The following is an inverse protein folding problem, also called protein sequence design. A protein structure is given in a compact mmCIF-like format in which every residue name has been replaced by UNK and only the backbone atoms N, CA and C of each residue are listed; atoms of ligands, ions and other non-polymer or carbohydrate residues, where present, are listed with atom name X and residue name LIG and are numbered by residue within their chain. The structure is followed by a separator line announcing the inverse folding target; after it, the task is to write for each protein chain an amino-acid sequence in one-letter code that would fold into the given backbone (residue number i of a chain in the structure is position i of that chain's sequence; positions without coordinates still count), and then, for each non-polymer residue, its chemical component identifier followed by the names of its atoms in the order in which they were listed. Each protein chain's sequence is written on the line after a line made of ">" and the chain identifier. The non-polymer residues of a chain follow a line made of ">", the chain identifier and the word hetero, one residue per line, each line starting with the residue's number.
data_IF_868600383007
#
_entry.id   IF_868600383007
#
_cell.length_a   1.000
_cell.length_b   1.000
_cell.length_c   1.000
_cell.angle_alpha   90.00
_cell.angle_beta   90.00
_cell.angle_gamma   90.00
#
_symmetry.space_group_name_H-M   'P 1'
#
loop_
_entity.id
_entity.type
_entity.pdbx_description
1 polymer ?
#
# COMPACT_ATOMS: atom_id res chain seq x y z
N UNK A 1 2.70 28.38 -13.64
CA UNK A 1 1.80 27.33 -13.17
C UNK A 1 2.99 26.90 -12.67
N UNK A 2 2.80 26.75 -10.99
CA UNK A 2 3.44 25.85 -9.90
C UNK A 2 4.29 24.76 -10.28
N UNK A 3 5.65 24.37 -10.02
CA UNK A 3 5.59 23.36 -10.16
C UNK A 3 5.50 22.27 -8.86
N UNK A 4 4.80 21.21 -9.35
CA UNK A 4 3.82 20.20 -8.34
C UNK A 4 4.88 19.83 -7.26
N UNK A 5 4.74 20.15 -6.47
CA UNK A 5 5.46 19.80 -4.75
C UNK A 5 4.52 18.34 -4.27
N UNK A 6 4.73 17.50 -5.44
CA UNK A 6 3.70 16.28 -4.59
C UNK A 6 5.32 15.25 -4.34
N UNK A 7 5.64 14.96 -3.45
CA UNK A 7 6.45 14.05 -2.67
C UNK A 7 6.36 12.57 -3.46
N UNK A 8 6.45 12.15 -4.40
CA UNK A 8 6.96 11.35 -5.20
C UNK A 8 7.16 9.77 -4.86
N UNK A 9 8.14 10.16 -3.82
CA UNK A 9 8.35 8.96 -2.67
C UNK A 9 7.35 8.77 -1.80
N UNK A 10 6.59 9.49 -0.99
CA UNK A 10 6.00 9.86 -0.43
C UNK A 10 4.86 9.23 -0.66
N UNK A 11 4.01 9.62 -1.82
CA UNK A 11 2.72 8.70 -2.57
C UNK A 11 3.08 7.69 -3.14
N UNK A 12 4.22 6.92 -3.43
CA UNK A 12 4.61 5.86 -4.04
C UNK A 12 4.40 4.79 -2.59
N UNK A 13 4.75 5.39 -1.34
CA UNK A 13 5.00 5.01 0.04
C UNK A 13 3.38 4.57 0.29
N UNK A 14 2.62 5.87 0.16
CA UNK A 14 0.93 5.55 0.19
C UNK A 14 0.64 4.29 -0.38
N UNK A 15 0.31 4.32 -1.80
CA UNK A 15 -0.08 3.07 -2.58
C UNK A 15 0.65 1.70 -2.26
N UNK A 16 1.54 1.47 -1.76
CA UNK A 16 2.51 0.72 -0.97
C UNK A 16 2.24 0.13 0.12
N UNK A 17 1.60 1.18 1.14
CA UNK A 17 0.66 0.89 2.59
C UNK A 17 0.02 -0.40 2.74
N UNK A 18 0.01 -0.95 3.57
CA UNK A 18 -0.24 -2.00 3.92
C UNK A 18 -1.89 -2.03 3.98
N UNK A 19 -3.16 -2.72 3.08
CA UNK A 19 -4.32 -2.49 3.25
C UNK A 19 -4.96 -3.29 4.50
N UNK A 20 -4.34 -3.95 4.74
CA UNK A 20 -4.60 -4.32 6.15
C UNK A 20 -4.47 -3.36 7.43
N UNK A 21 -3.24 -2.64 7.34
CA UNK A 21 -3.27 -1.80 8.25
C UNK A 21 -4.03 -0.29 7.77
N UNK A 22 -4.81 0.02 9.16
CA UNK A 22 -5.51 0.81 9.37
C UNK A 22 -5.34 2.21 10.40
N UNK A 23 -3.47 2.01 10.36
CA UNK A 23 -3.22 2.53 11.25
C UNK A 23 -3.07 4.19 10.68
N UNK A 24 -2.90 4.28 8.88
CA UNK A 24 -2.50 5.83 8.43
C UNK A 24 -3.71 5.65 6.96
N UNK A 25 -3.91 6.85 7.03
CA UNK A 25 -4.93 7.39 5.78
C UNK A 25 -4.28 8.49 4.88
N UNK A 26 -4.42 8.20 3.99
CA UNK A 26 -2.95 9.09 2.72
C UNK A 26 -3.54 9.71 2.23
N UNK A 27 -3.98 11.27 1.90
CA UNK A 27 -4.53 11.90 1.28
C UNK A 27 -3.88 12.96 0.28
N UNK A 28 -4.47 13.31 -0.97
CA UNK A 28 -4.06 14.33 -1.79
C UNK A 28 -4.40 15.62 -1.66
N UNK A 29 -3.73 16.40 -1.11
CA UNK A 29 -4.70 17.69 -1.29
C UNK A 29 -5.03 18.50 -2.90
N UNK A 30 -5.76 18.97 -3.21
CA UNK A 30 -6.12 19.12 -4.34
C UNK A 30 -5.09 20.55 -4.90
N UNK A 31 -5.56 21.49 -4.09
CA UNK A 31 -4.64 23.04 -3.97
C UNK A 31 -3.30 22.74 -4.82
N UNK A 32 -2.52 21.82 -4.05
CA UNK A 32 -0.78 21.98 -4.38
C UNK A 32 -0.38 20.80 -4.77
N UNK A 33 -1.31 19.65 -5.02
CA UNK A 33 -1.02 18.24 -5.09
C UNK A 33 0.26 17.66 -3.97
N UNK A 34 -0.15 18.27 -2.59
CA UNK A 34 0.73 17.38 -1.26
C UNK A 34 0.13 16.37 -1.08
N UNK A 35 1.14 15.29 -0.55
CA UNK A 35 0.50 14.28 -0.05
C UNK A 35 0.50 14.16 1.32
N UNK A 36 -0.32 14.22 2.07
CA UNK A 36 -0.42 14.31 3.62
C UNK A 36 -0.90 12.89 4.06
N UNK A 37 0.26 12.21 5.23
CA UNK A 37 -0.66 11.30 5.73
C UNK A 37 -1.23 11.57 7.35
N UNK A 38 -1.85 10.80 7.89
CA UNK A 38 -3.08 10.85 8.86
C UNK A 38 -3.01 9.75 8.87
N UNK A 39 -2.15 9.35 10.29
CA UNK A 39 -2.43 8.52 11.25
C UNK A 39 -3.48 8.59 12.43
N UNK A 40 -4.15 7.23 12.67
CA UNK A 40 -5.18 6.87 13.62
C UNK A 40 -5.16 7.80 15.08
N UNK A 41 -3.93 8.24 15.62
CA UNK A 41 -3.65 8.92 16.84
C UNK A 41 -4.08 10.75 16.50
N UNK A 42 -3.52 11.07 15.37
CA UNK A 42 -3.71 12.37 14.64
C UNK A 42 -5.47 12.80 15.30
N UNK A 43 -6.28 12.20 14.96
CA UNK A 43 -7.76 12.74 15.27
C UNK A 43 -7.61 13.27 16.64
N UNK A 44 -6.77 12.82 17.61
CA UNK A 44 -6.59 13.64 18.96
C UNK A 44 -6.38 15.22 18.90
N UNK A 45 -5.44 15.33 17.81
CA UNK A 45 -5.39 16.71 17.69
C UNK A 45 -6.39 17.73 17.56
N UNK A 46 -7.53 17.34 16.62
CA UNK A 46 -9.08 17.75 16.17
C UNK A 46 -9.78 17.73 17.14
N UNK A 47 -9.85 16.58 18.09
CA UNK A 47 -10.96 16.09 19.23
C UNK A 47 -10.33 16.77 20.37
N UNK A 48 -9.57 16.35 21.14
CA UNK A 48 -8.87 16.64 22.42
C UNK A 48 -8.40 18.31 22.93
N UNK A 49 -9.32 18.98 23.24
CA UNK A 49 -8.91 20.48 23.48
C UNK A 49 -8.40 20.53 24.68
N UNK A 50 -7.22 20.58 24.79
CA UNK A 50 -6.25 20.65 25.71
C UNK A 50 -5.24 19.57 26.18
N UNK A 51 -5.61 18.32 25.37
CA UNK A 51 -4.73 16.83 26.32
C UNK A 51 -3.64 17.06 26.15
N UNK A 52 -2.46 18.37 25.70
CA UNK A 52 -0.80 18.65 25.81
C UNK A 52 -0.19 17.83 24.86
N UNK A 53 -1.25 16.92 23.75
CA UNK A 53 -0.62 15.89 22.81
C UNK A 53 0.49 16.80 21.91
N UNK A 54 1.46 16.23 21.79
CA UNK A 54 2.69 16.83 21.05
C UNK A 54 2.89 15.27 20.18
N UNK A 55 2.69 15.62 18.65
CA UNK A 55 2.73 14.78 17.62
C UNK A 55 4.82 14.53 17.09
N UNK A 56 5.25 15.96 17.95
CA UNK A 56 6.37 16.08 17.43
C UNK A 56 6.86 16.12 16.20
N UNK A 57 5.65 16.49 15.36
CA UNK A 57 5.83 16.88 13.50
C UNK A 57 6.25 18.81 13.81
N UNK A 58 6.32 19.34 12.31
CA UNK A 58 6.43 20.68 12.65
C UNK A 58 4.76 20.83 12.68
N UNK A 59 4.66 22.42 13.17
CA UNK A 59 3.62 23.17 13.47
C UNK A 59 2.32 22.94 11.75
N UNK A 60 3.61 23.02 10.63
CA UNK A 60 2.73 23.12 9.16
C UNK A 60 2.54 21.70 8.78
N UNK A 61 3.05 20.89 9.38
CA UNK A 61 2.99 19.21 9.36
C UNK A 61 1.49 19.00 10.09
N UNK A 62 0.97 19.58 11.23
CA UNK A 62 0.49 19.72 12.25
C UNK A 62 -1.20 20.14 11.61
N UNK A 63 -0.53 21.34 11.05
CA UNK A 63 -1.91 22.06 10.12
C UNK A 63 -2.77 21.54 9.14
N UNK A 64 -1.69 20.58 7.75
CA UNK A 64 -1.93 20.22 6.83
C UNK A 64 -2.98 18.50 7.40
N UNK A 65 -2.39 18.27 8.65
CA UNK A 65 -3.32 16.64 9.18
C UNK A 65 -4.34 17.53 9.81
N UNK A 66 -4.41 18.15 10.55
CA UNK A 66 -5.78 19.04 10.75
C UNK A 66 -6.79 19.31 9.72
N UNK A 67 -6.00 19.50 8.41
CA UNK A 67 -6.75 20.51 7.50
C UNK A 67 -7.74 18.80 6.36
N UNK A 68 -6.62 18.09 6.49
CA UNK A 68 -7.21 16.61 5.83
C UNK A 68 -7.80 16.03 6.64
N UNK A 69 -8.03 15.75 8.52
CA UNK A 69 -9.41 15.36 8.92
C UNK A 69 -10.30 16.24 8.55
N UNK A 70 -10.51 17.32 9.06
CA UNK A 70 -11.67 18.23 8.97
C UNK A 70 -11.98 17.78 7.66
N UNK A 71 -11.17 17.90 6.47
CA UNK A 71 -12.04 18.13 5.34
C UNK A 71 -12.95 16.76 4.88
N UNK A 72 -12.04 15.43 5.68
CA UNK A 72 -12.30 13.72 5.34
C UNK A 72 -14.25 14.06 5.80
N UNK A 73 -14.34 14.59 7.32
CA UNK A 73 -15.16 14.33 7.99
C UNK A 73 -16.73 14.92 7.57
N UNK A 74 -16.01 16.27 7.21
CA UNK A 74 -16.99 17.49 6.74
C UNK A 74 -17.24 16.98 5.14
N UNK A 75 -17.09 15.93 4.29
CA UNK A 75 -16.93 15.66 3.32
C UNK A 75 -16.51 17.15 2.20
N UNK A 76 -15.53 17.89 2.61
CA UNK A 76 -14.97 18.99 1.66
C UNK A 76 -13.97 18.14 0.34
N UNK A 77 -14.55 19.14 -0.55
CA UNK A 77 -14.03 18.28 -2.03
C UNK A 77 -12.29 19.01 -1.83
N UNK A 78 -11.74 19.36 -1.04
CA UNK A 78 -10.08 19.92 -0.85
C UNK A 78 -9.47 18.86 -0.97
N UNK A 79 -9.95 17.70 -0.70
CA UNK A 79 -8.83 16.65 -0.08
C UNK A 79 -9.19 14.87 -0.91
N UNK A 80 -8.31 13.82 -1.82
CA UNK A 80 -8.41 12.81 -2.30
C UNK A 80 -8.01 11.46 -1.55
N UNK A 81 -9.19 11.18 -1.04
CA UNK A 81 -8.14 10.05 -0.51
C UNK A 81 -7.07 8.96 -1.75
N UNK A 82 -6.05 8.89 -1.73
CA UNK A 82 -5.02 7.84 -1.92
C UNK A 82 -5.07 6.35 -2.15
N UNK A 83 -5.66 5.62 -3.00
CA UNK A 83 -6.36 4.76 -2.96
C UNK A 83 -4.80 3.67 -2.40
N UNK A 84 -4.79 2.73 -1.89
CA UNK A 84 -4.17 1.42 -1.39
C UNK A 84 -4.19 0.22 -2.75
N UNK A 85 -3.10 -0.44 -2.75
CA UNK A 85 -3.13 -1.61 -3.43
C UNK A 85 -4.09 -2.56 -3.01
N UNK A 86 -4.66 -3.00 -3.90
CA UNK A 86 -5.34 -4.00 -3.10
C UNK A 86 -4.74 -5.19 -3.47
N UNK A 87 -4.80 -6.60 -2.07
CA UNK A 87 -4.07 -8.06 -1.73
C UNK A 87 -3.85 -8.26 -3.21
N UNK A 88 -5.43 -8.25 -3.86
CA UNK A 88 -4.83 -9.48 -5.44
C UNK A 88 -4.32 -8.36 -6.44
N UNK A 89 -3.98 -6.93 -7.00
CA UNK A 89 -2.99 -6.33 -7.49
C UNK A 89 -2.01 -6.89 -6.99
N UNK A 90 -1.17 -7.01 -5.56
CA UNK A 90 -0.27 -7.55 -5.24
C UNK A 90 0.44 -8.77 -5.52
N UNK A 91 -0.64 -9.70 -5.39
CA UNK A 91 -0.49 -10.93 -5.93
C UNK A 91 -0.09 -11.39 -7.48
N UNK A 92 -0.76 -10.58 -7.86
CA UNK A 92 -0.64 -10.63 -9.55
C UNK A 92 1.07 -10.24 -9.95
N UNK A 93 1.26 -9.09 -9.51
CA UNK A 93 2.93 -9.06 -9.57
C UNK A 93 3.21 -9.89 -8.88
N UNK A 94 3.39 -10.06 -7.62
CA UNK A 94 4.41 -11.49 -7.19
C UNK A 94 4.29 -12.53 -8.34
N UNK A 95 2.82 -13.04 -9.15
CA UNK A 95 3.05 -14.06 -9.85
C UNK A 95 3.89 -13.74 -11.23
N UNK A 96 3.50 -12.18 -11.41
CA UNK A 96 4.25 -11.68 -12.86
C UNK A 96 5.97 -11.86 -12.48
N UNK A 97 6.46 -11.50 -11.17
CA UNK A 97 7.59 -11.70 -10.61
C UNK A 97 8.44 -12.44 -10.78
N UNK A 98 7.88 -14.04 -10.54
CA UNK A 98 8.09 -15.54 -10.46
C UNK A 98 7.80 -16.18 -11.97
N UNK A 99 7.14 -15.48 -12.75
CA UNK A 99 7.35 -15.71 -13.95
C UNK A 99 8.50 -15.30 -15.14
N UNK A 100 9.34 -14.52 -14.65
CA UNK A 100 10.68 -13.94 -15.06
C UNK A 100 11.34 -14.65 -14.46
N UNK A 101 11.14 -15.35 -13.79
CA UNK A 101 12.70 -16.17 -12.88
C UNK A 101 12.22 -17.66 -13.13
N UNK A 102 12.21 -18.38 -14.09
CA UNK A 102 11.63 -20.05 -14.33
C UNK A 102 12.52 -20.61 -13.16
N UNK A 103 13.92 -20.63 -12.82
CA UNK A 103 14.80 -21.59 -12.38
C UNK A 103 13.85 -21.58 -10.67
N UNK A 104 13.39 -20.18 -10.26
CA UNK A 104 12.74 -20.19 -8.75
C UNK A 104 10.99 -20.64 -9.04
N UNK A 105 10.54 -19.97 -10.21
CA UNK A 105 9.00 -21.04 -10.11
C UNK A 105 9.22 -22.34 -10.59
N UNK A 106 10.16 -23.04 -11.04
CA UNK A 106 10.37 -24.40 -11.25
C UNK A 106 10.57 -25.07 -9.51
N UNK A 107 11.20 -24.48 -8.63
CA UNK A 107 11.56 -25.10 -7.55
C UNK A 107 10.23 -24.41 -6.64
N UNK A 108 9.39 -23.23 -6.43
CA UNK A 108 8.28 -23.19 -5.68
C UNK A 108 7.37 -24.46 -5.95
N UNK A 109 7.03 -24.18 -7.33
CA UNK A 109 6.25 -25.85 -8.01
C UNK A 109 6.65 -26.60 -7.28
N UNK A 110 7.80 -27.50 -7.10
CA UNK A 110 7.87 -28.77 -6.83
C UNK A 110 8.05 -28.45 -5.00
N UNK A 111 8.23 -27.65 -4.12
CA UNK A 111 8.01 -27.72 -2.74
C UNK A 111 6.70 -27.17 -2.37
N UNK A 112 5.79 -26.51 -3.38
CA UNK A 112 4.00 -26.80 -3.09
C UNK A 112 3.16 -27.72 -3.42
N UNK A 113 3.64 -28.68 -4.19
CA UNK A 113 3.58 -30.09 -4.36
C UNK A 113 3.83 -31.01 -3.45
N UNK A 114 5.26 -30.78 -2.70
CA UNK A 114 5.49 -31.50 -0.95
C UNK A 114 4.54 -31.19 -0.05
N UNK A 115 4.25 -30.15 -0.24
CA UNK A 115 3.23 -29.23 0.59
C UNK A 115 2.03 -29.77 0.90
N UNK A 116 1.15 -29.63 -0.30
CA UNK A 116 0.18 -30.66 -1.11
C UNK A 116 0.01 -32.26 -0.37
N UNK A 117 1.08 -32.72 -0.65
CA UNK A 117 1.46 -33.80 -0.10
C UNK A 117 0.65 -34.05 1.09
N UNK A 118 2.04 -32.66 2.17
CA UNK A 118 1.86 -33.22 3.72
C UNK A 118 0.59 -32.95 4.45
N UNK A 119 -0.36 -31.74 3.54
CA UNK A 119 -1.29 -31.22 3.69
C UNK A 119 -2.55 -32.35 3.66
N UNK A 120 -2.76 -33.25 2.73
CA UNK A 120 -3.51 -33.99 2.34
C UNK A 120 -3.86 -35.14 3.83
N UNK A 121 -3.02 -35.39 4.50
CA UNK A 121 -3.45 -36.59 5.62
C UNK A 121 -3.75 -35.94 7.04
N UNK A 122 -4.50 -34.30 7.01
CA UNK A 122 -4.54 -34.02 8.24
C UNK A 122 -6.10 -32.72 8.16
N UNK A 123 -6.70 -32.21 7.09
CA UNK A 123 -8.12 -31.60 6.88
C UNK A 123 -8.43 -31.26 5.40
N UNK A 124 -9.28 -31.93 4.99
CA UNK A 124 -9.75 -31.50 3.94
C UNK A 124 -10.52 -29.94 3.91
N UNK A 125 -10.95 -29.43 4.75
CA UNK A 125 -11.54 -28.54 5.25
C UNK A 125 -10.36 -27.02 5.13
N UNK A 126 -9.34 -27.45 5.34
CA UNK A 126 -8.33 -26.25 5.40
C UNK A 126 -7.70 -26.34 3.51
N UNK A 127 -7.89 -27.21 3.03
CA UNK A 127 -7.25 -27.66 1.63
C UNK A 127 -8.45 -26.57 0.84
N UNK A 128 -9.89 -26.89 1.25
CA UNK A 128 -10.86 -25.88 0.15
C UNK A 128 -10.71 -24.37 0.31
N UNK A 129 -9.98 -24.11 1.89
CA UNK A 129 -10.02 -22.64 1.69
C UNK A 129 -8.97 -21.92 2.57
N UNK A 130 -7.80 -22.62 2.17
CA UNK A 130 -6.57 -22.01 2.63
C UNK A 130 -5.63 -22.14 0.94
N UNK A 131 -6.16 -22.85 -0.29
CA UNK A 131 -5.18 -22.64 -1.49
C UNK A 131 -6.14 -22.02 -2.51
N UNK A 132 -7.42 -21.23 -2.87
CA UNK A 132 -7.63 -20.52 -3.18
C UNK A 132 -7.27 -19.14 -3.16
N UNK A 133 -6.44 -18.75 -1.83
CA UNK A 133 -6.08 -16.92 -2.26
C UNK A 133 -5.04 -16.25 -0.83
N UNK A 134 -4.96 -17.59 0.35
CA UNK A 134 -4.09 -16.97 1.24
C UNK A 134 -2.83 -17.66 1.20
N UNK A 135 -2.58 -19.11 1.69
CA UNK A 135 -1.41 -19.93 1.59
C UNK A 135 -0.50 -19.27 0.50
N UNK A 136 -1.04 -19.26 -0.57
CA UNK A 136 -0.04 -18.85 -1.78
C UNK A 136 0.53 -17.22 -1.89
N UNK A 137 -0.28 -16.31 -1.21
CA UNK A 137 0.46 -14.91 -1.16
C UNK A 137 1.61 -15.07 -0.12
N UNK A 138 1.19 -15.25 1.11
CA UNK A 138 2.12 -15.69 2.57
C UNK A 138 3.33 -16.78 2.37
N UNK A 139 3.13 -17.56 1.41
CA UNK A 139 4.18 -18.49 1.05
C UNK A 139 5.17 -18.04 -0.13
N UNK A 140 4.65 -17.14 -1.01
CA UNK A 140 5.15 -16.59 -2.19
C UNK A 140 5.95 -15.59 -1.23
N UNK A 141 5.35 -14.66 -0.30
CA UNK A 141 6.19 -14.03 0.21
C UNK A 141 7.56 -14.09 1.24
N UNK A 142 6.87 -15.39 1.49
CA UNK A 142 8.34 -16.01 2.93
C UNK A 142 9.29 -16.02 1.58
N UNK A 143 9.03 -17.15 0.40
CA UNK A 143 9.84 -17.60 -0.90
C UNK A 143 10.78 -16.90 -1.10
N UNK A 144 10.32 -15.50 -1.26
CA UNK A 144 10.82 -14.25 -2.75
C UNK A 144 11.92 -13.89 -1.30
N UNK A 145 11.37 -13.46 -0.37
CA UNK A 145 11.94 -12.97 1.11
C UNK A 145 13.50 -13.45 1.71
N UNK A 146 13.43 -14.98 1.70
CA UNK A 146 14.17 -15.71 1.86
C UNK A 146 15.27 -16.33 0.61
N UNK A 147 15.19 -15.68 -0.18
CA UNK A 147 15.80 -16.07 -1.54
C UNK A 147 16.69 -14.85 -2.28
N UNK A 148 17.75 -15.63 -2.96
CA UNK A 148 18.49 -14.21 -3.49
C UNK A 148 17.75 -13.19 -4.16
N UNK A 149 16.32 -13.52 -4.59
CA UNK A 149 15.58 -12.69 -5.25
C UNK A 149 14.97 -11.37 -4.46
N UNK A 150 15.29 -11.44 -3.01
CA UNK A 150 14.49 -10.50 -2.08
C UNK A 150 14.84 -9.25 -3.00
N UNK A 151 16.26 -8.46 -3.43
CA UNK A 151 16.56 -7.17 -3.41
C UNK A 151 15.84 -7.05 -4.93
N UNK A 152 15.85 -8.39 -5.97
CA UNK A 152 15.40 -7.82 -7.45
C UNK A 152 13.78 -7.56 -7.47
N UNK A 153 13.17 -8.43 -6.35
CA UNK A 153 11.66 -8.01 -5.80
C UNK A 153 11.18 -6.55 -4.93
N UNK A 154 11.87 -6.48 -4.49
CA UNK A 154 12.04 -4.98 -3.67
C UNK A 154 11.96 -3.79 -4.99
N UNK A 155 13.21 -3.95 -5.53
CA UNK A 155 13.09 -3.12 -7.13
C UNK A 155 11.88 -3.17 -7.86
N UNK A 156 11.31 -4.30 -8.45
CA UNK A 156 10.30 -4.82 -9.21
C UNK A 156 9.14 -4.14 -9.17
N UNK A 157 8.86 -4.48 -7.46
CA UNK A 157 7.81 -4.09 -6.78
C UNK A 157 7.41 -2.43 -6.73
N UNK A 158 8.94 -1.92 -6.41
CA UNK A 158 8.56 -0.44 -6.10
C UNK A 158 8.09 0.31 -7.96
N UNK A 159 9.15 -0.01 -8.55
CA UNK A 159 8.70 0.20 -9.94
C UNK A 159 7.17 -0.07 -10.69
N UNK A 160 6.55 -0.84 -10.00
CA UNK A 160 5.07 -1.08 -10.57
C UNK A 160 4.58 -0.22 -9.63
N UNK A 161 4.87 -0.35 -8.44
CA UNK A 161 3.90 0.74 -7.31
C UNK A 161 3.73 2.44 -7.72
N UNK A 162 5.12 2.42 -8.15
CA UNK A 162 5.53 3.87 -9.09
C UNK A 162 4.38 4.20 -10.15
N UNK A 163 4.72 3.19 -10.81
CA UNK A 163 3.74 3.41 -12.50
C UNK A 163 2.58 3.66 -12.15
N UNK A 164 2.09 2.76 -11.36
CA UNK A 164 0.33 2.85 -10.94
C UNK A 164 0.27 4.20 -10.02
N UNK A 165 1.46 4.82 -9.16
CA UNK A 165 0.87 5.99 -8.59
C UNK A 165 0.86 7.19 -8.84
N UNK A 166 2.14 7.45 -10.35
CA UNK A 166 2.06 7.98 -11.55
C UNK A 166 0.73 8.27 -12.17
N UNK A 167 0.26 7.11 -12.78
CA UNK A 167 -0.84 7.14 -13.57
C UNK A 167 -2.09 7.90 -12.82
N UNK A 168 -2.27 7.54 -11.23
CA UNK A 168 -3.25 7.72 -10.94
C UNK A 168 -3.32 9.23 -10.59
N UNK A 169 -2.03 10.12 -10.14
CA UNK A 169 -1.49 11.11 -10.01
C UNK A 169 -2.04 12.38 -11.39
N UNK A 170 -2.06 11.50 -12.65
CA UNK A 170 -2.11 12.15 -13.71
C UNK A 170 -3.27 12.52 -14.13
N UNK A 171 -4.13 11.30 -13.63
CA UNK A 171 -5.74 11.28 -13.63
C UNK A 171 -6.40 12.65 -12.51
N UNK A 172 -5.69 12.60 -11.49
CA UNK A 172 -6.12 13.54 -10.31
C UNK A 172 -5.67 15.24 -10.74
N UNK A 173 -4.86 14.79 -11.96
CA UNK A 173 -4.10 16.86 -12.26
C UNK A 173 -5.26 16.69 -13.62
N UNK A 174 -5.77 16.17 -14.36
CA UNK A 174 -6.43 16.46 -15.24
C UNK A 174 -8.05 16.66 -14.75
N UNK A 175 -8.11 16.05 -13.61
CA UNK A 175 -9.68 16.70 -13.24
C UNK A 175 -9.73 17.74 -12.27
N UNK A 176 -8.44 18.37 -11.98
CA UNK A 176 -8.13 19.66 -11.03
C UNK A 176 -7.40 20.57 -12.27
N UNK A 177 -7.58 20.37 -13.49
CA UNK A 177 -7.24 21.38 -14.76
C UNK A 177 -8.19 21.56 -15.92
N UNK A 178 -9.60 21.03 -15.33
CA UNK A 178 -10.87 21.13 -16.32
C UNK A 178 -11.73 22.15 -15.23
#
# INVERSE_FOLDING_TARGET
>A
MSESNTNIEFLISAFAYPYSSLMETFYLRKRDLKVVGVHMFDYSLVYERGSGYKTGLTPEQDRDIKEAIIASEKDYDTHVVIPRLQPEERFQMMNEFVSLHPKFKKKLKSNVELLMKSVTEYDESFRKKGIKHGVSMEYLTHKINSSQLKSDWTKFYREKVKTIALGWLEEQKKLLGD
#
